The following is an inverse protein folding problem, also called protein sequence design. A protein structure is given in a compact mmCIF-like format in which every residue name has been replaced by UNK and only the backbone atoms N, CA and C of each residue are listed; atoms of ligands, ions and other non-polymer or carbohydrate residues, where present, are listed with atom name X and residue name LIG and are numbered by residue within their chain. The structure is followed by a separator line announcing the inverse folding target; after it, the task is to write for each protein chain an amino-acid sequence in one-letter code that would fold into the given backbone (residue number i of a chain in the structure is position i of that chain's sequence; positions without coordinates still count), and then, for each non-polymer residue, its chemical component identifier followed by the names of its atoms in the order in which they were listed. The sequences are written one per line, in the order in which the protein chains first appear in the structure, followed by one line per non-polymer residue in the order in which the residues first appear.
data_IF_159898554840
#
_entry.id   IF_159898554840
#
_cell.length_a   1.000
_cell.length_b   1.000
_cell.length_c   1.000
_cell.angle_alpha   90.00
_cell.angle_beta   90.00
_cell.angle_gamma   90.00
#
_symmetry.space_group_name_H-M   'P 1'
#
loop_
_entity.id
_entity.type
_entity.pdbx_description
1 polymer ?
#
# COMPACT_ATOMS: atom_id res chain seq x y z
N UNK A 1 -11.14 -19.37 -7.48
CA UNK A 1 -9.28 -18.73 -7.84
C UNK A 1 -9.00 -17.44 -6.33
N UNK A 2 -8.22 -18.30 -5.91
CA UNK A 2 -7.68 -17.28 -4.46
C UNK A 2 -6.36 -16.93 -4.88
N UNK A 3 -6.49 -15.72 -5.72
CA UNK A 3 -5.75 -15.21 -5.89
C UNK A 3 -4.43 -14.61 -4.78
N UNK A 4 -3.37 -15.64 -4.11
CA UNK A 4 -2.60 -15.46 -3.46
C UNK A 4 -1.65 -13.97 -3.36
N UNK A 5 -1.70 -13.03 -2.60
CA UNK A 5 -1.11 -11.91 -2.57
C UNK A 5 0.25 -12.27 -1.39
N UNK A 6 1.60 -12.14 -2.60
CA UNK A 6 2.13 -11.92 -1.11
C UNK A 6 2.90 -10.42 -1.04
N UNK A 7 3.14 -10.23 0.19
CA UNK A 7 4.33 -8.46 0.55
C UNK A 7 5.22 -8.47 0.10
N UNK A 8 5.76 -7.61 -0.68
CA UNK A 8 6.69 -7.49 -1.36
C UNK A 8 7.70 -6.46 -0.51
N UNK A 9 7.09 -4.80 -0.62
CA UNK A 9 7.96 -4.05 0.17
C UNK A 9 6.98 -3.04 1.14
N UNK A 10 7.48 -1.93 1.48
CA UNK A 10 6.56 -0.47 2.30
C UNK A 10 7.13 0.27 0.85
N UNK A 11 6.39 1.06 0.48
CA UNK A 11 6.51 2.17 0.14
C UNK A 11 6.35 3.67 0.76
N UNK A 12 7.21 4.17 1.07
CA UNK A 12 6.86 5.37 1.97
C UNK A 12 6.52 6.82 0.61
N UNK A 13 5.66 7.71 1.36
CA UNK A 13 5.39 8.72 0.83
C UNK A 13 6.44 9.61 0.55
N UNK A 14 6.59 9.91 -0.74
CA UNK A 14 8.18 10.98 -1.03
C UNK A 14 7.03 12.15 -1.65
N UNK A 15 7.63 13.29 -0.85
CA UNK A 15 7.18 14.68 -1.22
C UNK A 15 6.43 14.60 -2.57
N UNK A 16 5.17 14.80 -2.96
CA UNK A 16 4.32 14.58 -4.28
C UNK A 16 4.11 13.58 -5.18
N UNK A 17 4.43 12.46 -4.36
CA UNK A 17 3.74 10.90 -4.40
C UNK A 17 2.68 10.56 -3.97
N UNK A 18 2.43 9.05 -4.46
CA UNK A 18 1.32 8.77 -3.53
C UNK A 18 1.43 8.63 -2.19
N UNK A 19 0.44 8.46 -1.20
CA UNK A 19 0.81 7.99 -0.05
C UNK A 19 1.44 7.26 0.61
N UNK A 20 1.82 7.04 1.92
CA UNK A 20 2.65 5.65 2.34
C UNK A 20 1.35 4.02 2.15
N UNK A 21 1.89 2.98 1.05
CA UNK A 21 1.61 2.12 0.63
C UNK A 21 2.47 0.77 0.70
N UNK A 22 1.75 -0.59 1.53
CA UNK A 22 2.26 -1.54 1.52
C UNK A 22 2.09 -2.33 0.24
N UNK A 23 2.63 -2.75 -0.17
CA UNK A 23 2.60 -3.29 -2.05
C UNK A 23 2.84 -4.79 -2.00
N UNK A 24 1.43 -5.41 -2.52
CA UNK A 24 1.73 -6.78 -2.26
C UNK A 24 1.12 -7.41 -3.64
N UNK A 25 2.10 -8.26 -4.30
CA UNK A 25 1.87 -8.79 -5.80
C UNK A 25 1.38 -10.37 -5.72
N UNK A 26 0.41 -10.14 -7.08
CA UNK A 26 -0.79 -11.18 -7.22
C UNK A 26 0.55 -12.70 -7.29
N UNK A 27 0.70 -13.62 -6.84
CA UNK A 27 1.68 -14.93 -7.59
C UNK A 27 0.85 -15.69 -9.14
N UNK A 28 1.37 -15.04 -9.74
CA UNK A 28 1.10 -15.49 -10.98
C UNK A 28 1.18 -13.96 -12.26
N UNK A 29 1.80 -12.80 -11.73
CA UNK A 29 2.10 -11.70 -12.34
C UNK A 29 1.55 -10.76 -12.60
N UNK A 30 1.94 -9.67 -12.86
CA UNK A 30 1.03 -8.56 -13.46
C UNK A 30 0.31 -7.06 -12.37
N UNK A 31 -0.66 -8.18 -11.54
CA UNK A 31 -1.69 -7.30 -10.85
C UNK A 31 -0.37 -7.15 -9.13
N UNK A 32 -0.34 -5.89 -8.53
CA UNK A 32 0.30 -5.31 -7.46
C UNK A 32 -1.38 -4.66 -7.00
N UNK A 33 -1.23 -5.11 -5.62
CA UNK A 33 -2.57 -4.34 -4.58
C UNK A 33 -1.46 -3.74 -3.42
N UNK A 34 -2.27 -2.51 -3.63
CA UNK A 34 -1.35 -1.15 -2.66
C UNK A 34 -2.44 -1.44 -1.59
N UNK A 35 -2.21 -1.80 -0.56
CA UNK A 35 -2.74 -1.49 1.06
C UNK A 35 -2.15 -0.30 1.60
N UNK A 36 -2.99 0.70 2.35
CA UNK A 36 -2.82 1.85 2.83
C UNK A 36 -3.07 1.57 4.06
N UNK A 37 -2.55 2.88 5.16
CA UNK A 37 -2.52 3.01 6.43
C UNK A 37 -3.89 2.89 7.24
N UNK A 38 -5.00 2.72 6.66
CA UNK A 38 -6.56 2.67 6.49
C UNK A 38 -7.26 1.27 6.55
N UNK A 39 -6.46 0.17 6.10
CA UNK A 39 -6.81 -0.95 5.48
C UNK A 39 -7.62 -0.67 3.92
N UNK A 40 -7.32 0.39 3.46
CA UNK A 40 -8.09 0.02 2.07
C UNK A 40 -7.29 -0.33 0.57
N UNK A 41 -7.26 -0.49 0.30
CA UNK A 41 -6.21 -0.48 -1.32
C UNK A 41 -7.10 -0.17 -2.41
N UNK A 42 -5.77 -0.32 -3.68
CA UNK A 42 -6.35 -0.39 -4.90
C UNK A 42 -5.20 -0.91 -5.96
N UNK A 43 -6.21 -1.76 -6.94
CA UNK A 43 -4.54 -2.11 -7.85
C UNK A 43 -3.88 -1.14 -8.48
N UNK A 44 -3.05 -1.51 -8.90
CA UNK A 44 -1.69 -1.01 -10.17
C UNK A 44 -1.41 -2.20 -10.69
N UNK A 45 -0.55 -1.83 -11.59
CA UNK A 45 0.33 -2.45 -12.29
C UNK A 45 1.71 -1.73 -12.11
N UNK A 46 2.64 -2.63 -11.38
CA UNK A 46 4.16 -2.13 -10.99
C UNK A 46 4.83 -2.75 -12.49
N UNK A 47 5.54 -1.81 -12.34
CA UNK A 47 6.65 -2.36 -13.52
C UNK A 47 7.48 -2.70 -13.59
N UNK A 48 8.25 -3.93 -14.68
CA UNK A 48 9.50 -4.56 -13.96
C UNK A 48 10.98 -4.05 -12.95
N UNK A 49 10.69 -3.10 -13.86
CA UNK A 49 11.99 -2.13 -13.26
C UNK A 49 11.60 -1.50 -11.56
N UNK A 50 10.22 -0.85 -11.55
CA UNK A 50 10.24 -0.85 -9.93
C UNK A 50 10.73 -2.25 -9.59
N UNK A 51 9.88 -3.26 -9.64
CA UNK A 51 10.31 -4.83 -8.86
C UNK A 51 11.52 -4.96 -8.28
N UNK A 52 12.06 -4.85 -9.20
CA UNK A 52 13.87 -5.14 -9.23
C UNK A 52 14.72 -4.31 -8.15
N UNK A 53 14.49 -2.37 -8.30
CA UNK A 53 14.95 -1.41 -7.87
C UNK A 53 14.09 -1.14 -6.27
N UNK A 54 12.89 -1.38 -6.23
CA UNK A 54 11.81 -1.25 -5.19
C UNK A 54 12.11 -1.55 -3.91
N UNK A 55 13.32 -1.48 -3.41
CA UNK A 55 13.89 -2.46 -2.33
C UNK A 55 14.20 -1.86 -0.78
N UNK A 56 13.65 -0.76 -0.79
CA UNK A 56 14.18 0.38 0.04
C UNK A 56 13.71 -0.35 1.57
N UNK A 57 12.41 -0.44 2.27
CA UNK A 57 12.12 -1.01 3.39
C UNK A 57 11.58 -2.26 3.69
N UNK A 58 11.57 -3.44 4.26
CA UNK A 58 11.20 -4.35 4.23
C UNK A 58 10.37 -4.31 5.77
N UNK A 59 9.32 -3.43 6.22
CA UNK A 59 8.23 -3.43 6.94
C UNK A 59 7.63 -4.45 7.46
N UNK A 60 6.59 -4.37 8.58
CA UNK A 60 5.76 -5.33 8.86
C UNK A 60 4.95 -5.38 7.18
N UNK A 61 4.39 -6.96 7.63
CA UNK A 61 3.41 -7.13 6.69
C UNK A 61 1.88 -6.02 6.88
N UNK A 62 1.28 -6.36 7.88
CA UNK A 62 0.09 -5.98 8.51
C UNK A 62 0.65 -4.95 8.46
N UNK A 63 -0.83 -3.90 8.66
CA UNK A 63 -0.41 -2.13 9.41
C UNK A 63 -0.90 -2.69 10.76
N UNK A 64 -1.28 -3.63 11.12
CA UNK A 64 -1.58 -3.41 12.90
C UNK A 64 -0.49 -3.98 13.50
N UNK A 65 0.40 -4.03 12.74
CA UNK A 65 1.98 -4.89 13.33
C UNK A 65 2.93 -3.78 13.53
N UNK A 66 2.64 -2.64 13.11
CA UNK A 66 3.38 -1.61 13.08
C UNK A 66 2.92 -0.69 13.96
N UNK A 67 3.94 0.20 14.53
CA UNK A 67 4.33 1.10 16.03
C UNK A 67 2.69 1.78 15.99
N UNK A 68 1.71 1.73 17.11
CA UNK A 68 0.61 2.60 16.90
C UNK A 68 0.75 4.42 16.51
N UNK A 69 2.05 4.91 16.85
CA UNK A 69 1.62 6.29 16.24
C UNK A 69 2.66 6.50 14.94
N UNK A 70 3.01 5.49 14.40
CA UNK A 70 3.52 5.64 13.27
C UNK A 70 1.78 5.16 11.81
N UNK A 71 1.11 4.37 12.33
CA UNK A 71 0.21 3.82 11.79
C UNK A 71 -1.09 5.06 11.93
N UNK A 72 -1.05 6.36 12.95
CA UNK A 72 -1.92 7.23 13.17
C UNK A 72 -1.18 8.57 12.34
N UNK A 73 0.07 8.55 11.95
CA UNK A 73 0.91 9.93 11.67
C UNK A 73 0.48 9.08 10.11
N UNK A 74 0.68 8.05 9.42
CA UNK A 74 0.08 7.72 7.93
C UNK A 74 -1.45 7.98 7.55
N UNK A 75 -2.15 7.38 7.96
CA UNK A 75 -3.49 7.79 8.74
C UNK A 75 -3.91 9.40 8.04
N UNK A 76 -2.83 10.19 9.22
CA UNK A 76 -3.08 11.61 9.33
C UNK A 76 -2.84 12.19 7.58
N UNK A 77 -1.90 11.54 6.97
CA UNK A 77 -0.96 11.80 5.81
C UNK A 77 -1.95 11.14 4.91
N UNK A 78 -3.07 10.00 4.57
CA UNK A 78 -3.64 9.57 3.94
C UNK A 78 -4.81 10.36 4.26
N UNK A 79 -5.33 10.87 4.81
CA UNK A 79 -6.85 11.88 4.72
C UNK A 79 -6.69 12.69 4.56
N UNK A 80 -5.33 13.88 4.22
CA UNK A 80 -5.02 15.21 3.82
C UNK A 80 -4.51 14.91 2.37
N UNK A 81 -4.35 13.53 1.93
CA UNK A 81 -3.77 13.39 0.37
C UNK A 81 -5.09 13.15 -0.26
N UNK A 82 -6.30 12.65 0.42
CA UNK A 82 -7.78 12.46 -0.36
C UNK A 82 -8.42 13.57 0.13
N UNK A 83 -7.95 14.44 1.09
CA UNK A 83 -9.01 16.15 0.61
C UNK A 83 -7.99 17.16 -0.23
N UNK A 84 -6.61 16.36 -0.59
CA UNK A 84 -6.21 17.07 -1.99
C UNK A 84 -6.41 16.84 -3.19
N UNK A 85 -6.82 15.58 -3.24
CA UNK A 85 -7.10 14.69 -4.30
C UNK A 85 -8.39 14.16 -4.55
N UNK A 86 -9.23 15.13 -4.84
CA UNK A 86 -11.03 13.98 -4.97
C UNK A 86 -10.95 13.05 -5.64
N UNK A 87 -10.35 12.91 -6.78
CA UNK A 87 -9.70 11.54 -7.94
C UNK A 87 -9.59 10.34 -6.97
N UNK A 88 -8.84 10.70 -6.21
CA UNK A 88 -8.39 9.45 -5.46
C UNK A 88 -9.14 8.69 -4.78
N UNK A 89 -9.78 6.93 -5.40
CA UNK A 89 -10.55 6.84 -4.73
C UNK A 89 -10.21 5.19 -4.43
N UNK A 90 -10.02 4.59 -3.08
CA UNK A 90 -10.10 3.57 -2.95
C UNK A 90 -10.83 2.62 -2.15
N UNK A 91 -10.66 0.93 -2.53
CA UNK A 91 -11.56 0.66 -1.95
C UNK A 91 -11.04 -0.43 -0.96
N UNK A 92 -12.31 -0.58 0.32
CA UNK A 92 -12.07 -1.32 1.84
C UNK A 92 -11.86 -2.47 1.51
N UNK A 93 -10.58 -2.86 2.51
CA UNK A 93 -10.04 -3.92 2.39
C UNK A 93 -10.81 -4.76 3.40
N UNK A 94 -12.11 -5.52 2.84
CA UNK A 94 -13.40 -6.05 3.73
C UNK A 94 -12.85 -7.52 3.79
N UNK A 95 -11.57 -7.58 3.70
CA UNK A 95 -10.60 -9.26 4.14
C UNK A 95 -10.07 -9.14 5.70
N UNK A 96 -11.31 -9.29 6.16
CA UNK A 96 -10.82 -9.97 8.02
C UNK A 96 -10.03 -11.00 8.16
N UNK A 97 -8.66 -10.70 8.17
CA UNK A 97 -7.62 -11.68 8.33
C UNK A 97 -6.80 -10.75 9.49
#
# INVERSE_FOLDING_TARGET
MSESYKYKYTQFSIFGSLPTYKVYLATGGGKAKFIFADNTFIYGNISDWALNHSGLDTRKSLWSEEPKLFLENEKGRLQKYRDLHPAFVTEPNNSHI
#
